data_IF_587292344362
#
_entry.id   IF_587292344362
#
_cell.length_a   1.000
_cell.length_b   1.000
_cell.length_c   1.000
_cell.angle_alpha   90.00
_cell.angle_beta   90.00
_cell.angle_gamma   90.00
#
_symmetry.space_group_name_H-M   'P 1'
#
loop_
_entity.id
_entity.type
_entity.pdbx_description
1 polymer ?
#
# COMPACT_ATOMS: atom_id res chain seq x y z
N UNK A 1 20.51 -42.63 -4.64
CA UNK A 1 21.05 -41.31 -5.52
C UNK A 1 19.47 -40.39 -4.55
N UNK A 2 18.38 -41.09 -4.29
CA UNK A 2 17.23 -39.84 -3.91
C UNK A 2 17.79 -39.01 -2.33
N UNK A 3 18.15 -40.44 -1.84
CA UNK A 3 18.67 -40.32 -0.13
C UNK A 3 20.50 -39.51 0.05
N UNK A 4 20.85 -39.79 -0.90
CA UNK A 4 22.17 -38.94 -0.69
C UNK A 4 21.86 -37.24 -1.12
N UNK A 5 21.02 -37.03 -2.09
CA UNK A 5 20.55 -35.81 -2.63
C UNK A 5 19.72 -34.76 -1.51
N UNK A 6 19.01 -35.79 -1.05
CA UNK A 6 18.44 -35.15 0.63
C UNK A 6 19.15 -34.84 1.75
N UNK A 7 19.70 -35.74 2.11
CA UNK A 7 21.11 -35.65 3.00
C UNK A 7 21.92 -34.50 2.84
N UNK A 8 22.39 -33.89 1.29
CA UNK A 8 23.32 -33.00 0.96
C UNK A 8 22.48 -32.01 1.36
N UNK A 9 21.37 -31.91 0.47
CA UNK A 9 20.32 -31.08 0.22
C UNK A 9 20.00 -30.30 2.09
N UNK A 10 19.78 -31.13 2.89
CA UNK A 10 19.29 -30.58 4.62
C UNK A 10 20.92 -30.13 4.96
N UNK A 11 21.60 -30.93 4.94
CA UNK A 11 22.90 -30.24 5.08
C UNK A 11 23.34 -28.94 4.80
N UNK A 12 23.55 -28.72 3.69
CA UNK A 12 23.01 -27.00 3.03
C UNK A 12 21.76 -26.20 3.33
N UNK A 13 20.66 -26.65 3.93
CA UNK A 13 19.67 -25.90 4.29
C UNK A 13 20.31 -24.66 4.84
N UNK A 14 20.13 -23.67 4.62
CA UNK A 14 20.14 -22.48 5.40
C UNK A 14 18.94 -21.93 6.56
N UNK A 15 19.02 -22.39 7.78
CA UNK A 15 18.21 -21.97 8.35
C UNK A 15 18.04 -20.49 8.80
N UNK A 16 16.70 -20.02 9.52
CA UNK A 16 16.48 -18.59 9.48
C UNK A 16 17.49 -18.04 10.43
N UNK A 17 16.91 -19.30 11.91
CA UNK A 17 17.73 -18.97 13.19
C UNK A 17 19.25 -18.60 13.41
N UNK A 18 20.04 -19.19 12.01
CA UNK A 18 21.57 -19.56 12.08
C UNK A 18 22.03 -18.16 11.50
N UNK A 19 21.00 -17.45 10.27
CA UNK A 19 21.91 -16.26 9.87
C UNK A 19 20.73 -15.17 10.69
N UNK A 20 19.93 -15.10 11.57
CA UNK A 20 18.69 -13.81 11.91
C UNK A 20 18.71 -14.11 13.49
N UNK A 21 18.90 -12.75 14.12
CA UNK A 21 18.25 -13.03 15.16
C UNK A 21 16.95 -12.18 14.86
N UNK A 22 15.80 -12.91 15.81
CA UNK A 22 14.27 -12.39 15.65
C UNK A 22 14.48 -11.35 16.64
N UNK A 23 14.02 -10.01 16.68
CA UNK A 23 14.37 -8.95 17.87
C UNK A 23 12.61 -9.47 18.81
N UNK A 24 11.64 -9.33 17.76
CA UNK A 24 10.54 -9.25 17.82
C UNK A 24 9.51 -9.04 17.05
N UNK A 25 8.35 -8.94 17.31
CA UNK A 25 7.08 -9.36 16.48
C UNK A 25 6.40 -7.76 16.07
N UNK A 26 6.19 -7.74 15.00
CA UNK A 26 5.66 -6.30 14.44
C UNK A 26 3.91 -6.35 14.35
N UNK A 27 3.99 -6.77 13.75
CA UNK A 27 2.29 -6.91 12.82
C UNK A 27 1.97 -8.54 12.29
N UNK A 28 0.53 -8.63 12.25
CA UNK A 28 -0.08 -9.60 11.93
C UNK A 28 -0.87 -9.06 10.61
N UNK A 29 -0.85 -9.61 9.36
CA UNK A 29 -1.93 -9.35 8.50
C UNK A 29 -2.60 -10.50 7.67
N UNK A 30 -3.57 -10.61 6.67
CA UNK A 30 -4.05 -11.72 6.15
C UNK A 30 -3.05 -12.34 5.67
N UNK A 31 -1.93 -11.88 4.75
CA UNK A 31 -0.83 -12.59 4.01
C UNK A 31 0.24 -13.48 5.11
N UNK A 32 0.31 -12.93 6.86
CA UNK A 32 1.04 -13.53 7.24
C UNK A 32 1.37 -12.62 8.43
N UNK A 33 2.86 -13.24 9.04
CA UNK A 33 2.92 -12.45 10.46
C UNK A 33 4.56 -11.62 9.89
N UNK A 34 5.14 -10.50 10.66
CA UNK A 34 6.03 -9.60 10.65
C UNK A 34 6.62 -9.81 11.70
N UNK A 35 8.37 -9.53 11.47
CA UNK A 35 8.87 -9.90 12.92
C UNK A 35 10.36 -8.64 12.25
N UNK A 36 10.86 -8.27 13.45
CA UNK A 36 11.91 -7.41 13.05
C UNK A 36 12.76 -8.34 13.77
N UNK A 37 14.17 -8.49 12.73
CA UNK A 37 15.12 -9.25 12.87
C UNK A 37 16.74 -8.65 12.92
N UNK A 38 17.47 -8.92 13.53
CA UNK A 38 18.79 -8.41 12.93
C UNK A 38 19.70 -10.01 12.55
N UNK A 39 20.69 -9.32 11.15
CA UNK A 39 21.88 -9.77 10.94
C UNK A 39 22.55 -11.15 12.00
N UNK A 40 22.91 -12.08 12.19
CA UNK A 40 23.97 -12.91 13.30
C UNK A 40 25.04 -12.40 13.13
N UNK A 41 25.93 -11.96 11.84
CA UNK A 41 26.91 -11.49 11.31
C UNK A 41 27.30 -10.54 11.71
N UNK A 42 28.17 -9.63 12.50
CA UNK A 42 28.11 -8.66 13.58
C UNK A 42 29.14 -7.55 12.67
N UNK A 43 29.43 -7.75 11.53
CA UNK A 43 29.72 -6.92 10.12
C UNK A 43 28.62 -6.61 9.67
N UNK A 44 27.51 -6.90 9.88
CA UNK A 44 26.47 -6.34 8.82
C UNK A 44 25.33 -5.84 10.84
N UNK A 45 25.23 -4.49 10.40
CA UNK A 45 24.48 -3.74 11.08
C UNK A 45 23.31 -2.94 10.49
N UNK A 46 22.67 -3.76 9.77
CA UNK A 46 21.00 -3.55 9.29
C UNK A 46 20.31 -4.03 9.84
N UNK A 47 19.03 -4.20 9.93
CA UNK A 47 17.85 -3.95 10.09
C UNK A 47 17.12 -4.38 9.92
N UNK A 48 16.72 -6.11 9.68
CA UNK A 48 15.90 -6.74 8.77
C UNK A 48 13.80 -6.88 8.84
N UNK A 49 13.16 -7.11 7.96
CA UNK A 49 11.93 -7.15 8.60
C UNK A 49 11.75 -8.70 8.02
N UNK A 50 11.52 -9.37 8.31
CA UNK A 50 10.59 -10.98 7.81
C UNK A 50 9.24 -11.24 8.33
N UNK A 51 9.30 -11.18 6.65
CA UNK A 51 7.66 -11.52 6.54
C UNK A 51 7.63 -12.92 6.39
N UNK A 52 6.85 -13.68 7.22
CA UNK A 52 6.48 -15.21 7.56
C UNK A 52 5.15 -15.63 6.54
N UNK A 53 5.14 -16.00 5.43
CA UNK A 53 4.00 -16.57 5.35
C UNK A 53 2.84 -17.68 6.25
N UNK A 54 1.35 -17.28 6.29
CA UNK A 54 0.63 -18.82 6.70
C UNK A 54 0.70 -19.65 6.53
N UNK A 55 1.30 -21.13 6.63
CA UNK A 55 0.80 -22.16 6.24
C UNK A 55 -0.57 -23.09 7.16
N UNK A 56 -0.94 -23.12 5.89
CA UNK A 56 -2.71 -23.81 6.40
C UNK A 56 -2.49 -24.31 7.36
N UNK A 57 -3.14 -25.02 8.54
CA UNK A 57 -2.80 -26.03 9.65
C UNK A 57 -4.81 -26.43 9.49
N UNK A 58 -4.75 -27.51 9.32
CA UNK A 58 -6.28 -28.25 9.46
C UNK A 58 -6.13 -29.51 10.33
N UNK A 59 -6.60 -29.05 11.45
CA UNK A 59 -6.25 -29.77 13.15
C UNK A 59 -5.15 -30.01 13.32
N UNK A 60 -4.50 -31.47 14.12
CA UNK A 60 -2.51 -30.81 14.09
C UNK A 60 -2.05 -30.90 12.89
N UNK A 61 -2.57 -31.29 11.84
CA UNK A 61 -1.49 -31.44 10.74
C UNK A 61 -1.20 -30.20 10.22
N UNK A 62 0.00 -30.15 9.78
CA UNK A 62 0.57 -29.22 8.72
C UNK A 62 0.67 -29.67 7.19
N UNK A 63 -0.59 -29.42 6.66
CA UNK A 63 -0.68 -29.74 4.89
C UNK A 63 0.14 -28.57 4.47
N UNK A 64 1.04 -29.81 3.27
CA UNK A 64 1.80 -29.00 2.70
C UNK A 64 1.13 -28.20 1.84
N UNK A 65 0.56 -27.00 2.06
CA UNK A 65 -0.41 -26.58 0.94
C UNK A 65 0.74 -25.75 0.08
N UNK A 66 0.48 -25.87 -0.85
CA UNK A 66 1.46 -24.98 -2.00
C UNK A 66 2.24 -23.53 -1.82
N UNK A 67 2.94 -22.61 -2.47
CA UNK A 67 2.97 -21.44 -2.31
C UNK A 67 1.42 -20.40 -2.78
N UNK A 68 1.77 -19.79 -1.61
CA UNK A 68 -0.19 -18.73 -2.65
C UNK A 68 0.33 -18.17 -3.50
N UNK A 69 -0.43 -17.84 -4.46
CA UNK A 69 -0.76 -17.09 -5.65
C UNK A 69 -0.02 -15.70 -5.54
N UNK A 70 -0.47 -14.85 -4.34
CA UNK A 70 0.14 -13.74 -4.23
C UNK A 70 1.69 -13.66 -3.36
N UNK A 71 1.78 -14.86 -2.77
CA UNK A 71 3.53 -14.77 -2.11
C UNK A 71 4.41 -15.41 -3.34
N UNK A 72 4.02 -16.30 -4.11
CA UNK A 72 4.61 -16.53 -5.19
C UNK A 72 5.26 -14.75 -5.66
N UNK A 73 3.64 -14.40 -6.26
CA UNK A 73 3.87 -13.48 -6.90
C UNK A 73 5.11 -11.74 -6.20
N UNK A 74 4.69 -11.96 -5.09
CA UNK A 74 5.14 -11.06 -3.75
C UNK A 74 6.77 -11.14 -4.48
N UNK A 75 6.94 -12.78 -4.21
CA UNK A 75 8.93 -13.05 -4.37
C UNK A 75 9.38 -12.71 -5.67
N UNK A 76 8.29 -12.56 -7.00
CA UNK A 76 9.08 -12.62 -8.10
C UNK A 76 9.08 -11.27 -8.53
N UNK A 77 8.54 -10.48 -8.43
CA UNK A 77 8.36 -9.11 -8.16
C UNK A 77 9.56 -8.03 -7.66
N UNK A 78 9.20 -8.94 -6.09
CA UNK A 78 10.48 -8.21 -5.13
C UNK A 78 11.75 -8.54 -5.68
N UNK A 79 12.47 -9.66 -6.28
CA UNK A 79 13.15 -10.11 -6.65
C UNK A 79 13.92 -9.24 -7.92
N UNK A 80 13.15 -8.96 -8.75
CA UNK A 80 13.44 -8.64 -9.95
C UNK A 80 13.60 -6.58 -9.66
N UNK A 81 12.41 -5.93 -8.56
CA UNK A 81 12.93 -4.58 -8.47
C UNK A 81 13.67 -4.25 -7.84
N UNK A 82 14.36 -3.53 -7.97
CA UNK A 82 15.33 -2.60 -7.85
C UNK A 82 15.00 -0.75 -7.62
N UNK A 83 14.96 -0.11 -6.43
CA UNK A 83 14.71 0.78 -6.61
C UNK A 83 14.91 1.83 -5.26
N UNK A 84 15.03 2.86 -4.93
CA UNK A 84 15.25 3.52 -3.90
C UNK A 84 13.87 4.10 -2.77
N UNK A 85 12.81 4.15 -3.26
CA UNK A 85 11.57 3.88 -3.01
C UNK A 85 10.93 2.76 -3.46
N UNK A 86 11.43 1.77 -3.46
CA UNK A 86 10.66 0.21 -3.74
C UNK A 86 11.50 -0.05 -2.69
N UNK A 87 10.60 -1.39 -1.56
CA UNK A 87 10.56 -2.17 -0.54
C UNK A 87 11.88 -3.07 -1.25
N UNK A 88 13.23 -2.95 -0.69
CA UNK A 88 14.45 -4.45 -1.16
C UNK A 88 14.19 -5.50 -0.44
N UNK A 89 13.83 -6.86 -1.91
CA UNK A 89 14.20 -7.93 -0.90
C UNK A 89 16.23 -8.45 -0.57
N UNK A 90 16.17 -8.97 0.47
CA UNK A 90 17.43 -9.27 0.43
C UNK A 90 17.31 -10.56 0.66
N UNK A 91 16.72 -11.69 0.98
CA UNK A 91 16.67 -13.28 0.59
C UNK A 91 15.00 -14.00 0.53
N UNK A 92 15.14 -14.85 0.44
CA UNK A 92 14.07 -15.75 0.47
C UNK A 92 14.76 -17.16 1.11
N UNK A 93 13.68 -17.49 2.38
CA UNK A 93 14.00 -18.76 2.93
C UNK A 93 13.03 -19.64 3.37
N UNK A 94 12.64 -20.52 2.71
CA UNK A 94 12.06 -21.56 3.23
C UNK A 94 12.44 -22.48 3.94
N UNK A 95 11.96 -23.23 5.50
CA UNK A 95 12.06 -23.61 6.26
C UNK A 95 10.67 -24.60 6.85
N UNK A 96 11.04 -25.29 7.18
CA UNK A 96 9.66 -26.27 7.90
C UNK A 96 8.87 -25.90 6.86
N UNK A 97 8.34 -25.90 6.10
CA UNK A 97 7.50 -25.43 5.20
C UNK A 97 6.26 -24.22 5.35
N UNK A 98 7.59 -23.21 5.62
CA UNK A 98 7.38 -21.53 6.42
C UNK A 98 8.11 -21.32 4.96
N UNK A 99 7.50 -20.23 4.63
CA UNK A 99 8.35 -19.63 3.23
C UNK A 99 8.57 -17.84 4.25
N UNK A 100 9.60 -17.23 4.15
CA UNK A 100 10.01 -16.18 5.05
C UNK A 100 10.75 -15.11 3.58
N UNK A 101 9.92 -14.02 4.15
CA UNK A 101 10.96 -12.89 3.21
C UNK A 101 11.68 -12.11 3.62
N UNK A 102 13.13 -12.07 3.72
CA UNK A 102 13.77 -11.26 4.43
C UNK A 102 13.81 -9.82 3.60
N UNK A 103 12.90 -8.53 4.24
CA UNK A 103 13.01 -7.26 3.63
C UNK A 103 13.92 -6.60 4.49
N UNK A 104 14.24 -4.90 3.36
CA UNK A 104 15.06 -4.10 4.26
C UNK A 104 13.76 -3.32 5.81
N UNK A 105 14.29 -3.52 6.86
CA UNK A 105 13.37 -2.92 8.13
C UNK A 105 13.46 -1.25 7.31
N UNK A 106 12.02 -0.55 8.07
CA UNK A 106 11.55 0.25 8.14
C UNK A 106 11.29 0.36 9.37
N UNK A 107 11.16 2.21 10.55
CA UNK A 107 10.81 2.27 11.37
C UNK A 107 9.48 2.73 11.41
N UNK A 108 8.77 3.11 10.32
CA UNK A 108 7.30 3.94 10.32
C UNK A 108 6.55 3.45 8.98
N UNK A 109 5.28 3.67 9.23
CA UNK A 109 4.54 4.07 7.74
C UNK A 109 4.00 5.15 7.82
N UNK A 110 3.27 5.40 6.41
CA UNK A 110 2.54 6.76 6.87
C UNK A 110 1.36 6.93 7.12
N UNK A 111 0.87 5.43 7.57
CA UNK A 111 -0.61 5.37 8.80
C UNK A 111 -0.41 5.91 9.72
N UNK A 112 0.98 5.61 10.56
CA UNK A 112 1.88 5.80 11.86
C UNK A 112 1.64 7.36 11.68
N UNK A 113 2.59 8.13 10.92
CA UNK A 113 2.69 8.88 11.53
C UNK A 113 1.51 9.98 10.95
N UNK A 114 0.41 9.77 10.09
CA UNK A 114 -0.64 10.25 10.20
C UNK A 114 -1.58 10.62 11.27
N UNK A 115 -1.63 9.24 12.56
CA UNK A 115 -2.36 9.09 13.56
C UNK A 115 -1.15 9.60 14.38
N UNK A 116 -0.02 9.98 14.30
CA UNK A 116 0.77 10.65 15.35
C UNK A 116 0.20 11.81 15.31
N UNK A 117 0.16 12.71 13.93
CA UNK A 117 0.03 13.86 14.03
C UNK A 117 -1.29 14.24 14.02
N UNK A 118 -2.70 13.61 13.79
CA UNK A 118 -4.06 13.98 14.18
C UNK A 118 -4.14 13.28 15.11
N UNK A 119 -3.71 12.38 16.25
CA UNK A 119 -4.56 12.15 17.45
C UNK A 119 -3.61 12.92 18.86
N UNK A 120 -2.03 12.57 18.87
CA UNK A 120 -1.31 13.19 19.55
C UNK A 120 -0.96 14.32 19.07
N UNK A 121 -0.38 14.75 18.87
CA UNK A 121 0.37 16.10 18.41
C UNK A 121 -0.38 17.17 18.00
N UNK A 122 -1.90 16.88 17.33
CA UNK A 122 -3.17 17.32 17.05
C UNK A 122 -2.50 18.77 16.22
N UNK A 123 -1.27 18.50 14.89
CA UNK A 123 -0.83 19.31 14.55
C UNK A 123 -0.26 18.84 12.92
N UNK A 124 -0.79 19.52 12.01
CA UNK A 124 -0.56 19.14 10.86
C UNK A 124 1.07 18.62 10.25
N UNK A 125 1.03 18.29 9.74
CA UNK A 125 2.32 16.85 9.14
C UNK A 125 3.54 18.80 8.16
N UNK A 126 4.54 18.66 8.80
CA UNK A 126 5.07 20.06 8.18
C UNK A 126 4.93 19.96 6.44
N UNK A 127 4.97 20.93 5.54
CA UNK A 127 4.74 21.29 4.25
C UNK A 127 6.15 20.36 3.52
N UNK A 128 7.40 20.52 4.21
CA UNK A 128 8.35 19.99 2.92
C UNK A 128 8.00 18.30 3.53
N UNK A 129 7.75 17.43 4.39
CA UNK A 129 7.31 16.58 4.83
C UNK A 129 6.37 16.05 3.58
N UNK A 130 5.53 16.58 3.54
CA UNK A 130 4.56 15.99 2.69
C UNK A 130 4.89 16.13 1.22
N UNK A 131 5.33 17.08 0.98
CA UNK A 131 6.00 17.05 -0.56
C UNK A 131 7.01 16.40 -0.82
N UNK A 132 8.09 16.24 0.39
CA UNK A 132 8.84 14.97 -0.01
C UNK A 132 8.48 13.53 -0.14
N UNK A 133 7.49 13.34 0.98
CA UNK A 133 6.76 11.92 1.01
C UNK A 133 6.34 11.98 -0.56
N UNK A 134 5.75 12.94 -0.62
CA UNK A 134 5.13 12.38 -1.93
C UNK A 134 5.56 12.72 -3.31
N UNK A 135 6.51 13.05 -3.67
CA UNK A 135 7.96 13.12 -4.66
C UNK A 135 8.59 11.90 -4.55
N UNK A 136 8.77 11.12 -3.47
CA UNK A 136 9.38 10.09 -3.58
C UNK A 136 8.58 8.87 -3.87
N UNK A 137 7.09 8.54 -3.45
CA UNK A 137 6.37 8.07 -3.65
C UNK A 137 6.03 7.60 -5.53
N UNK A 138 5.54 9.02 -5.90
CA UNK A 138 5.74 8.93 -6.95
C UNK A 138 6.96 8.53 -8.13
N UNK A 139 8.39 9.07 -7.53
CA UNK A 139 9.49 8.45 -7.88
C UNK A 139 9.33 7.35 -8.03
N UNK A 140 9.36 6.40 -6.95
CA UNK A 140 8.89 4.94 -6.88
C UNK A 140 8.13 3.94 -7.67
N UNK A 141 6.83 5.42 -8.46
CA UNK A 141 5.47 4.84 -9.08
C UNK A 141 6.02 4.62 -10.35
N UNK A 142 7.11 5.75 -10.73
CA UNK A 142 7.28 6.00 -11.81
C UNK A 142 8.55 4.54 -12.64
N UNK A 143 8.87 4.31 -11.36
CA UNK A 143 10.31 3.27 -11.90
C UNK A 143 9.10 1.96 -11.57
N UNK A 144 7.82 1.60 -10.84
CA UNK A 144 7.01 0.32 -10.99
C UNK A 144 6.59 0.62 -12.26
N UNK A 145 5.99 1.47 -12.96
CA UNK A 145 5.22 2.24 -13.48
C UNK A 145 6.04 1.52 -15.22
N UNK A 146 6.94 1.87 -15.37
CA UNK A 146 8.30 1.71 -16.36
C UNK A 146 8.74 0.61 -15.94
N UNK A 147 8.67 -0.56 -15.38
CA UNK A 147 9.12 -2.09 -15.11
C UNK A 147 6.92 -3.02 -15.29
N UNK A 148 6.40 -2.16 -16.09
CA UNK A 148 5.32 -3.07 -16.38
C UNK A 148 4.06 -3.83 -15.13
N UNK A 149 4.29 -2.61 -13.50
CA UNK A 149 4.04 -3.47 -12.91
C UNK A 149 3.06 -2.38 -12.11
N UNK A 150 2.03 -2.75 -12.00
CA UNK A 150 0.91 -2.21 -11.22
C UNK A 150 0.39 -2.39 -9.74
N UNK A 151 0.92 -1.70 -9.17
CA UNK A 151 0.82 -1.66 -7.19
C UNK A 151 -0.76 -2.40 -6.83
N UNK A 152 -1.86 -1.48 -7.04
CA UNK A 152 -3.34 -1.87 -7.17
C UNK A 152 -3.71 -2.19 -6.04
N UNK A 153 -2.87 -2.05 -4.81
CA UNK A 153 -3.28 -2.13 -3.53
C UNK A 153 -2.16 -0.64 -2.39
N UNK A 154 -2.40 0.62 -2.75
CA UNK A 154 -1.67 1.58 -2.55
C UNK A 154 -2.53 2.39 -0.99
N UNK A 155 -1.73 2.50 -0.34
CA UNK A 155 -2.76 2.71 1.00
C UNK A 155 -1.88 3.25 2.53
N UNK A 156 -1.80 4.27 3.24
CA UNK A 156 -0.86 4.58 3.90
C UNK A 156 -0.28 3.72 4.80
N UNK A 157 -0.68 2.51 5.09
CA UNK A 157 -0.05 1.31 5.12
C UNK A 157 0.90 0.73 4.75
N UNK A 158 0.60 0.92 3.34
CA UNK A 158 2.05 0.22 2.98
C UNK A 158 2.77 1.03 2.20
N UNK A 159 2.70 2.37 2.49
CA UNK A 159 3.69 3.47 2.34
C UNK A 159 4.74 3.52 3.89
N UNK A 160 5.96 2.36 3.47
CA UNK A 160 7.09 2.33 4.33
C UNK A 160 7.80 3.51 4.74
N UNK A 161 8.41 3.98 5.53
CA UNK A 161 9.09 5.04 5.67
C UNK A 161 10.17 4.73 6.92
N UNK A 162 11.71 4.95 6.06
CA UNK A 162 13.19 4.71 7.00
C UNK A 162 12.94 6.15 8.41
N UNK A 163 13.85 6.15 9.10
CA UNK A 163 14.10 6.66 10.25
C UNK A 163 14.45 8.45 9.91
N UNK A 164 15.49 7.87 8.83
CA UNK A 164 15.74 9.65 7.61
C UNK A 164 14.70 10.27 7.04
N UNK A 165 13.56 9.25 6.56
CA UNK A 165 12.56 9.79 6.11
C UNK A 165 12.45 9.29 4.15
N UNK A 166 13.14 8.38 3.97
CA UNK A 166 13.50 7.39 2.53
C UNK A 166 11.66 6.63 2.46
N UNK A 167 10.83 6.82 1.73
CA UNK A 167 9.98 6.34 1.43
C UNK A 167 10.30 4.94 0.68
N UNK A 168 9.86 3.74 1.03
CA UNK A 168 9.75 2.26 0.78
C UNK A 168 8.14 1.60 0.06
N UNK A 169 7.80 1.92 -1.00
CA UNK A 169 6.78 1.12 -1.86
C UNK A 169 6.69 -0.01 -1.11
N UNK A 170 6.05 -1.12 -0.29
CA UNK A 170 5.80 -1.95 0.18
C UNK A 170 4.95 -3.11 0.26
N UNK A 171 4.50 -4.15 0.45
CA UNK A 171 3.51 -4.80 -0.42
C UNK A 171 3.07 -4.82 -1.89
N UNK A 172 3.48 -5.96 -2.26
CA UNK A 172 3.39 -6.00 -4.34
C UNK A 172 2.53 -7.75 -4.01
N UNK A 173 1.43 -8.17 -3.00
CA UNK A 173 0.85 -9.19 -2.83
C UNK A 173 -0.09 -9.04 -4.14
N UNK A 174 -0.84 -7.78 -4.59
CA UNK A 174 -1.81 -7.51 -5.14
C UNK A 174 -1.07 -7.16 -6.35
N UNK A 175 -0.05 -6.51 -6.64
CA UNK A 175 0.30 -6.09 -7.86
C UNK A 175 0.38 -7.32 -9.19
N UNK A 176 0.42 -6.78 -10.23
CA UNK A 176 0.63 -6.87 -11.66
C UNK A 176 1.23 -6.98 -12.42
N UNK A 177 1.77 -7.23 -13.49
CA UNK A 177 2.67 -7.36 -14.49
C UNK A 177 1.63 -6.84 -15.43
N UNK A 178 1.19 -5.96 -16.44
CA UNK A 178 0.40 -5.54 -17.60
C UNK A 178 0.83 -5.92 -18.89
N UNK A 179 2.45 -6.11 -19.14
CA UNK A 179 2.44 -6.08 -20.22
C UNK A 179 1.75 -7.49 -21.14
N UNK A 180 1.06 -7.78 -21.98
CA UNK A 180 0.36 -9.56 -22.26
C UNK A 180 -0.03 -10.25 -21.57
N UNK A 181 -0.87 -9.38 -20.47
CA UNK A 181 -1.59 -10.47 -19.41
C UNK A 181 -2.00 -11.99 -19.67
N UNK A 182 -2.15 -13.13 -19.83
CA UNK A 182 -2.39 -14.10 -20.16
C UNK A 182 -3.92 -14.21 -19.29
N UNK A 183 -4.03 -13.83 -18.68
CA UNK A 183 -5.79 -13.91 -18.21
C UNK A 183 -5.98 -11.88 -17.78
N UNK A 184 -7.22 -11.61 -18.36
CA UNK A 184 -8.37 -10.13 -17.61
C UNK A 184 -7.81 -10.44 -16.13
N UNK A 185 -6.81 -8.60 -15.69
CA UNK A 185 -6.48 -8.50 -14.37
C UNK A 185 -7.64 -8.42 -13.64
N UNK A 186 -8.77 -8.60 -13.76
CA UNK A 186 -10.04 -8.50 -13.07
C UNK A 186 -10.49 -9.86 -12.34
N UNK A 187 -10.37 -11.24 -12.94
CA UNK A 187 -10.71 -12.29 -12.59
C UNK A 187 -9.83 -12.50 -11.52
N UNK A 188 -9.07 -12.36 -10.53
CA UNK A 188 -7.76 -12.67 -9.90
C UNK A 188 -7.43 -13.15 -8.55
N UNK A 189 -8.43 -11.88 -7.91
CA UNK A 189 -8.34 -11.27 -6.83
C UNK A 189 -9.67 -10.63 -6.00
N UNK A 190 -10.67 -11.76 -5.51
CA UNK A 190 -11.59 -11.49 -4.87
C UNK A 190 -11.60 -11.25 -3.21
N UNK A 191 -10.69 -10.55 -3.03
CA UNK A 191 -9.80 -10.09 -1.43
C UNK A 191 -10.86 -8.88 -1.30
N UNK A 192 -11.80 -8.80 -0.23
CA UNK A 192 -12.15 -7.47 0.30
C UNK A 192 -10.83 -7.02 1.05
N UNK A 193 -10.68 -5.66 0.69
CA UNK A 193 -9.64 -4.69 0.82
C UNK A 193 -10.13 -3.31 0.91
N UNK A 194 -9.91 -2.54 2.07
CA UNK A 194 -10.10 -1.52 2.28
C UNK A 194 -10.24 -0.11 0.96
N UNK A 195 -11.53 0.10 0.61
CA UNK A 195 -12.39 0.63 -0.60
C UNK A 195 -11.81 1.85 -0.52
N UNK A 196 -11.13 2.72 0.43
CA UNK A 196 -10.89 4.20 0.55
C UNK A 196 -10.13 4.51 -0.67
N UNK A 197 -9.07 4.17 -1.03
CA UNK A 197 -8.23 4.82 -2.10
C UNK A 197 -8.63 4.23 -3.67
N UNK A 198 -9.30 3.31 -3.35
CA UNK A 198 -10.20 2.33 -4.86
C UNK A 198 -10.71 3.94 -5.76
N UNK A 199 -9.89 3.54 -7.19
CA UNK A 199 -10.43 4.66 -8.59
C UNK A 199 -11.88 4.37 -8.77
N UNK A 200 -12.75 5.28 -8.94
CA UNK A 200 -14.25 5.14 -9.52
C UNK A 200 -14.40 4.45 -10.61
N UNK A 201 -13.95 4.26 -11.54
CA UNK A 201 -13.26 3.39 -12.49
C UNK A 201 -13.59 1.54 -12.14
N UNK A 202 -12.90 1.71 -10.96
CA UNK A 202 -13.05 -0.28 -10.27
C UNK A 202 -14.28 -0.17 -9.75
N UNK A 203 -14.64 0.85 -9.08
CA UNK A 203 -15.76 0.71 -8.04
C UNK A 203 -16.98 0.85 -9.41
N UNK A 204 -17.12 1.04 -10.66
CA UNK A 204 -18.34 1.04 -11.84
C UNK A 204 -17.74 -0.41 -12.43
N UNK A 205 -16.88 -0.93 -12.19
CA UNK A 205 -16.71 -2.52 -12.13
C UNK A 205 -15.89 -2.51 -13.93
N UNK A 206 -14.96 -1.71 -14.10
CA UNK A 206 -13.94 -0.95 -14.80
C UNK A 206 -13.11 -2.81 -14.99
N UNK A 207 -12.96 -3.51 -16.54
CA UNK A 207 -12.27 -4.80 -16.26
C UNK A 207 -10.55 -4.66 -16.33
N UNK A 208 -10.25 -3.49 -16.94
CA UNK A 208 -8.77 -3.19 -17.35
C UNK A 208 -8.26 -2.52 -16.28
N UNK A 209 -7.49 -2.35 -15.35
CA UNK A 209 -6.61 -2.00 -14.09
C UNK A 209 -5.48 -1.11 -15.50
N UNK A 210 -5.26 0.31 -15.74
CA UNK A 210 -4.30 0.68 -16.19
C UNK A 210 -3.53 1.35 -14.49
N UNK A 211 -2.31 2.68 -15.07
CA UNK A 211 -1.52 2.79 -14.29
C UNK A 211 -2.25 4.02 -13.79
N UNK A 212 -3.42 4.88 -14.09
CA UNK A 212 -3.91 5.45 -13.32
C UNK A 212 -5.13 5.45 -11.87
N UNK A 213 -5.35 3.89 -11.54
CA UNK A 213 -5.88 3.68 -10.63
C UNK A 213 -4.82 3.90 -9.42
N UNK A 214 -3.51 3.40 -9.56
CA UNK A 214 -2.59 3.83 -8.68
C UNK A 214 -2.42 5.83 -8.22
N UNK A 215 -2.55 6.03 -9.32
CA UNK A 215 -2.42 7.47 -9.24
C UNK A 215 -3.52 8.25 -8.19
N UNK A 216 -4.84 7.62 -8.57
CA UNK A 216 -5.88 7.59 -7.81
C UNK A 216 -5.68 8.07 -6.96
N UNK A 217 -5.37 6.46 -6.18
CA UNK A 217 -4.66 6.67 -4.99
C UNK A 217 -3.61 6.31 -4.16
N UNK A 218 -2.58 7.96 -4.64
CA UNK A 218 -1.69 8.56 -4.42
C UNK A 218 -2.29 10.00 -3.80
N UNK A 219 -3.41 10.36 -5.47
CA UNK A 219 -4.05 11.53 -4.60
C UNK A 219 -5.14 11.38 -3.53
N UNK A 220 -5.48 10.49 -3.59
CA UNK A 220 -6.50 10.17 -1.62
C UNK A 220 -5.32 9.95 -0.86
N UNK A 221 -3.85 9.53 -0.50
CA UNK A 221 -2.98 9.79 -0.06
C UNK A 221 -2.39 10.96 0.23
N UNK A 222 -1.94 11.81 -0.21
CA UNK A 222 -2.24 13.16 -0.86
C UNK A 222 -2.85 13.85 0.16
N UNK A 223 -3.95 13.73 -0.12
CA UNK A 223 -5.38 14.51 0.39
C UNK A 223 -5.12 14.04 1.78
N UNK A 224 -5.11 13.18 2.14
CA UNK A 224 -4.95 12.41 3.64
C UNK A 224 -3.93 12.55 4.38
N UNK A 225 -2.68 12.84 3.99
CA UNK A 225 -1.51 13.72 4.66
C UNK A 225 -1.71 15.21 4.70
N UNK A 226 -2.79 16.14 4.12
CA UNK A 226 -2.76 17.53 4.46
C UNK A 226 -4.21 17.53 5.24
N UNK A 227 -5.13 16.75 4.98
CA UNK A 227 -6.32 17.03 5.96
C UNK A 227 -5.91 16.19 7.45
N UNK A 228 -4.55 15.02 7.66
CA UNK A 228 -4.75 13.49 8.38
C UNK A 228 -5.93 13.07 8.75
N UNK A 229 -7.23 13.09 7.85
CA UNK A 229 -8.22 12.00 7.68
C UNK A 229 -8.19 11.62 5.75
N UNK A 230 -8.79 10.20 5.96
CA UNK A 230 -9.20 9.65 4.82
C UNK A 230 -9.83 10.57 4.07
N UNK A 231 -9.77 10.89 2.69
CA UNK A 231 -10.65 12.06 1.74
C UNK A 231 -11.67 11.46 1.51
N UNK A 232 -11.83 10.14 1.40
CA UNK A 232 -12.83 9.06 0.64
C UNK A 232 -13.34 7.66 1.73
N UNK A 233 -13.56 8.31 2.98
CA UNK A 233 -14.35 7.13 4.16
C UNK A 233 -15.35 6.10 4.39
N UNK A 234 -15.48 5.48 3.01
CA UNK A 234 -16.81 4.81 2.70
C UNK A 234 -17.05 3.52 3.43
N UNK A 235 -18.16 3.07 3.79
CA UNK A 235 -18.22 1.95 4.23
C UNK A 235 -18.42 0.58 3.04
N UNK A 236 -17.85 -0.32 3.79
CA UNK A 236 -17.54 -1.55 2.76
C UNK A 236 -19.01 -2.58 2.23
N UNK A 237 -19.73 -2.53 1.05
CA UNK A 237 -20.40 -3.04 0.85
C UNK A 237 -19.85 -4.63 1.51
N UNK A 238 -21.26 -5.35 2.52
CA UNK A 238 -20.77 -6.68 2.81
C UNK A 238 -20.98 -7.97 1.52
N UNK A 239 -20.25 -9.24 1.33
CA UNK A 239 -20.23 -9.63 0.45
C UNK A 239 -21.52 -11.05 0.50
N UNK A 240 -22.21 -11.10 -0.43
CA UNK A 240 -22.59 -11.84 -0.69
C UNK A 240 -22.68 -13.62 -1.34
N UNK A 241 -22.53 -14.81 -0.63
CA UNK A 241 -21.84 -15.64 -1.25
C UNK A 241 -22.48 -16.19 -2.35
N UNK A 242 -23.77 -15.73 -2.38
CA UNK A 242 -24.44 -16.15 -3.82
C UNK A 242 -24.59 -15.02 -5.35
N UNK A 243 -23.69 -13.94 -4.71
CA UNK A 243 -23.49 -12.44 -5.56
C UNK A 243 -21.92 -12.21 -5.82
N UNK A 244 -21.82 -11.89 -6.50
CA UNK A 244 -20.41 -11.86 -7.53
C UNK A 244 -19.99 -10.35 -6.35
N UNK A 245 -18.61 -9.75 -6.68
CA UNK A 245 -18.37 -8.48 -5.89
C UNK A 245 -19.15 -7.52 -5.62
N UNK A 246 -19.93 -7.37 -4.57
CA UNK A 246 -20.89 -6.26 -4.17
C UNK A 246 -20.83 -5.08 -4.64
N UNK A 247 -21.69 -3.89 -5.36
CA UNK A 247 -21.45 -2.77 -6.03
C UNK A 247 -21.11 -2.04 -4.64
N UNK A 248 -20.46 -0.91 -4.73
CA UNK A 248 -19.78 -0.06 -3.44
C UNK A 248 -20.50 1.39 -3.55
N UNK A 249 -21.68 1.02 -2.93
CA UNK A 249 -22.23 2.23 -3.32
C UNK A 249 -21.84 3.32 -2.14
N UNK A 250 -21.92 3.24 -1.22
CA UNK A 250 -21.48 3.83 -0.17
C UNK A 250 -20.03 4.32 -0.30
N UNK A 251 -19.03 4.09 -1.07
CA UNK A 251 -17.71 4.45 -1.10
C UNK A 251 -17.95 5.54 -2.70
N UNK A 252 -18.97 4.88 -3.59
CA UNK A 252 -18.92 5.88 -5.13
C UNK A 252 -19.24 7.64 -4.03
N UNK A 253 -20.63 7.03 -3.25
CA UNK A 253 -21.51 8.47 -2.35
C UNK A 253 -20.81 9.49 -2.25
N UNK A 254 -19.66 8.89 -1.47
CA UNK A 254 -18.41 9.78 -0.59
C UNK A 254 -17.29 10.28 -1.04
N UNK A 255 -17.00 9.88 -2.95
CA UNK A 255 -16.61 10.45 -3.56
C UNK A 255 -16.86 11.71 -4.28
N UNK A 256 -18.90 11.48 -4.80
CA UNK A 256 -19.62 12.51 -5.11
C UNK A 256 -20.19 13.56 -4.47
N UNK A 257 -20.34 13.00 -3.05
CA UNK A 257 -20.66 14.64 -2.17
C UNK A 257 -19.55 15.14 -2.01
N UNK A 258 -17.83 15.06 -2.04
CA UNK A 258 -17.32 15.77 -2.55
C UNK A 258 -16.72 16.63 -3.94
N UNK A 259 -16.86 15.23 -5.00
CA UNK A 259 -16.29 15.63 -6.18
C UNK A 259 -17.06 15.93 -7.53
N UNK A 260 -18.03 15.94 -7.15
CA UNK A 260 -19.66 15.97 -7.86
C UNK A 260 -19.81 14.66 -8.65
N UNK A 261 -20.98 14.76 -9.47
CA UNK A 261 -21.44 13.71 -10.19
C UNK A 261 -20.55 13.51 -11.14
N UNK A 262 -20.03 12.80 -11.65
CA UNK A 262 -19.20 12.57 -13.20
C UNK A 262 -20.14 12.98 -14.25
N UNK A 263 -20.00 13.75 -15.52
CA UNK A 263 -20.49 14.24 -16.67
C UNK A 263 -19.78 13.01 -17.82
N UNK A 264 -20.69 12.89 -18.85
CA UNK A 264 -19.89 11.99 -19.88
C UNK A 264 -19.05 13.71 -20.66
N UNK A 265 -19.10 14.69 -20.37
CA UNK A 265 -18.04 15.77 -20.57
C UNK A 265 -16.83 15.27 -20.25
N UNK A 266 -16.91 15.16 -18.62
CA UNK A 266 -15.73 15.55 -17.69
C UNK A 266 -14.80 13.42 -18.06
N UNK A 267 -16.29 12.48 -18.40
CA UNK A 267 -15.90 11.14 -18.64
C UNK A 267 -16.73 10.52 -19.46
N UNK A 268 -15.95 10.72 -20.95
CA UNK A 268 -16.66 10.59 -22.63
C UNK A 268 -17.25 9.00 -22.17
N UNK A 269 -16.31 8.52 -21.46
CA UNK A 269 -16.20 6.96 -21.88
C UNK A 269 -16.89 6.47 -20.48
N UNK A 270 -17.61 6.95 -19.81
CA UNK A 270 -18.16 6.37 -18.18
C UNK A 270 -19.69 5.32 -18.87
N UNK A 271 -20.69 5.88 -19.65
CA UNK A 271 -21.07 5.09 -20.21
C UNK A 271 -20.89 3.19 -20.81
N UNK A 272 -19.70 3.22 -20.90
CA UNK A 272 -19.22 2.05 -21.07
C UNK A 272 -19.02 1.15 -19.73
N UNK A 273 -18.76 1.50 -18.86
CA UNK A 273 -18.58 1.17 -17.79
C UNK A 273 -19.68 -0.33 -17.06
N UNK A 274 -19.40 -1.49 -16.83
CA UNK A 274 -20.16 -2.33 -16.38
C UNK A 274 -21.71 -1.90 -15.41
N UNK A 275 -21.07 -1.33 -14.78
CA UNK A 275 -22.27 -0.84 -13.31
C UNK A 275 -22.55 0.57 -13.58
N UNK A 276 -22.65 1.34 -14.65
CA UNK A 276 -22.62 2.65 -15.33
C UNK A 276 -24.23 2.83 -15.07
N UNK A 277 -25.32 2.13 -15.00
CA UNK A 277 -26.51 2.02 -14.75
C UNK A 277 -26.83 2.48 -13.21
N UNK A 278 -26.35 1.90 -12.16
CA UNK A 278 -26.07 2.33 -11.26
C UNK A 278 -26.39 3.67 -10.87
N UNK A 279 -25.55 4.77 -11.37
CA UNK A 279 -25.40 5.79 -11.52
C UNK A 279 -26.64 6.56 -11.02
N UNK A 280 -27.76 6.93 -12.04
CA UNK A 280 -29.11 7.16 -11.84
C UNK A 280 -29.82 6.77 -10.33
N UNK A 281 -29.00 5.67 -9.60
CA UNK A 281 -29.56 5.72 -8.08
C UNK A 281 -29.15 6.64 -7.60
N UNK A 282 -27.85 7.42 -7.60
CA UNK A 282 -27.28 8.81 -6.68
C UNK A 282 -28.04 9.99 -6.54
N UNK A 283 -28.15 10.75 -5.48
CA UNK A 283 -27.90 11.87 -5.76
C UNK A 283 -27.27 12.60 -6.65
N UNK A 284 -27.87 13.99 -7.05
CA UNK A 284 -26.72 15.02 -7.60
C UNK A 284 -25.78 15.63 -6.81
N UNK A 285 -24.56 15.71 -6.57
CA UNK A 285 -23.51 16.71 -5.74
C UNK A 285 -23.18 17.35 -6.84
N UNK A 286 -22.58 18.57 -5.94
CA UNK A 286 -21.98 19.50 -6.86
C UNK A 286 -19.99 19.59 -6.37
N UNK A 287 -19.14 19.95 -7.15
CA UNK A 287 -18.21 19.82 -6.81
C UNK A 287 -17.48 20.95 -6.35
N UNK A 288 -17.12 20.26 -5.01
CA UNK A 288 -16.81 20.78 -3.43
C UNK A 288 -15.35 20.63 -3.44
N UNK A 289 -14.23 19.91 -4.15
CA UNK A 289 -13.04 20.02 -3.71
C UNK A 289 -12.56 20.81 -3.18
N UNK A 290 -12.54 22.32 -4.05
CA UNK A 290 -11.42 23.29 -4.02
C UNK A 290 -11.90 23.98 -2.51
N UNK A 291 -13.18 23.84 -1.93
CA UNK A 291 -13.53 24.56 -0.75
C UNK A 291 -13.23 23.48 0.58
N UNK A 292 -13.31 22.19 0.26
CA UNK A 292 -12.61 21.24 1.12
C UNK A 292 -11.29 21.63 1.68
N UNK A 293 -10.20 21.62 0.20
CA UNK A 293 -8.89 22.10 0.51
C UNK A 293 -8.82 23.43 1.30
N UNK A 294 -9.27 24.31 0.61
CA UNK A 294 -9.48 25.76 1.84
C UNK A 294 -10.03 25.48 2.76
N UNK A 295 -10.87 24.80 3.46
CA UNK A 295 -10.62 24.60 4.84
C UNK A 295 -10.11 23.50 5.37
N UNK A 296 -8.94 22.89 4.69
CA UNK A 296 -7.81 22.61 5.82
C UNK A 296 -7.13 23.62 6.35
N UNK A 297 -7.16 23.16 7.77
CA UNK A 297 -6.66 24.40 8.91
C UNK A 297 -5.42 25.24 8.24
N UNK A 298 -4.73 24.14 7.96
CA UNK A 298 -2.72 24.48 7.30
C UNK A 298 -3.63 24.77 6.39
N UNK A 299 -2.97 26.07 5.95
CA UNK A 299 -2.79 26.68 4.39
C UNK A 299 -1.85 26.02 3.19
N UNK A 300 -2.19 25.70 2.23
CA UNK A 300 -1.22 24.88 0.99
C UNK A 300 -1.47 25.83 -0.29
N UNK A 301 -0.21 25.91 -0.80
CA UNK A 301 -0.17 26.28 -2.50
C UNK A 301 -1.39 25.77 -3.27
N UNK A 302 -2.01 27.02 -4.19
CA UNK A 302 -2.84 26.66 -5.58
C UNK A 302 -1.98 25.64 -6.10
N UNK A 303 -0.61 25.71 -5.88
CA UNK A 303 0.04 24.64 -6.89
C UNK A 303 0.03 23.29 -6.33
N UNK A 304 -0.48 23.06 -5.45
CA UNK A 304 -1.02 21.73 -4.55
C UNK A 304 -2.62 21.65 -5.12
N UNK A 305 -3.22 22.32 -4.86
CA UNK A 305 -4.42 22.05 -5.17
C UNK A 305 -4.62 21.62 -6.59
N UNK A 306 -3.91 22.02 -7.44
CA UNK A 306 -3.59 21.91 -8.74
C UNK A 306 -3.72 20.39 -9.39
N UNK A 307 -2.11 19.85 -9.10
CA UNK A 307 -1.66 18.25 -8.49
C UNK A 307 -2.85 17.64 -7.80
N UNK A 308 -3.20 17.76 -6.61
CA UNK A 308 -4.79 17.06 -6.44
C UNK A 308 -5.55 17.05 -7.32
N UNK A 309 -6.11 17.54 -7.83
CA UNK A 309 -7.11 18.01 -8.80
C UNK A 309 -6.79 16.91 -9.90
N UNK A 310 -5.72 17.07 -10.23
CA UNK A 310 -5.36 16.34 -11.33
C UNK A 310 -4.69 15.00 -11.36
N UNK A 311 -4.57 14.79 -10.11
CA UNK A 311 -5.09 13.30 -9.61
C UNK A 311 -5.89 12.50 -8.91
N UNK A 312 -6.90 13.29 -8.78
CA UNK A 312 -8.11 13.11 -8.57
C UNK A 312 -9.44 13.10 -9.64
N UNK A 313 -8.40 13.51 -10.98
CA UNK A 313 -9.72 13.03 -12.02
C UNK A 313 -10.24 12.12 -12.43
N UNK A 314 -11.50 12.01 -12.52
CA UNK A 314 -12.20 11.16 -13.17
C UNK A 314 -12.12 10.32 -14.36
N UNK A 315 -11.72 11.00 -15.37
CA UNK A 315 -11.60 9.85 -16.94
C UNK A 315 -9.87 9.28 -16.70
N UNK A 316 -10.02 8.09 -16.55
CA UNK A 316 -8.27 7.54 -16.23
C UNK A 316 -7.51 7.94 -17.40
N UNK A 317 -7.83 7.91 -18.60
CA UNK A 317 -7.64 8.85 -19.67
C UNK A 317 -6.74 10.28 -19.57
N UNK A 318 -7.42 11.06 -18.74
CA UNK A 318 -7.32 12.59 -18.31
C UNK A 318 -6.10 12.40 -16.75
N UNK A 319 -6.37 11.77 -16.54
CA UNK A 319 -5.80 11.46 -15.16
C UNK A 319 -4.08 11.70 -14.98
N UNK A 320 -3.52 12.75 -14.56
CA UNK A 320 -2.35 12.93 -14.52
C UNK A 320 -1.27 11.50 -14.29
N UNK A 321 0.02 11.07 -15.06
CA UNK A 321 0.84 10.56 -14.74
C UNK A 321 1.99 10.76 -13.86
N UNK A 322 2.33 9.03 -13.20
CA UNK A 322 3.17 10.11 -12.20
C UNK A 322 4.80 10.55 -12.47
N UNK A 323 5.10 10.14 -14.31
CA UNK A 323 6.14 11.19 -14.86
C UNK A 323 5.38 12.88 -14.82
N UNK A 324 4.74 12.72 -14.94
CA UNK A 324 3.93 14.03 -15.38
C UNK A 324 3.51 15.04 -13.83
N UNK A 325 3.18 14.15 -12.87
CA UNK A 325 3.23 14.48 -11.70
C UNK A 325 4.78 15.14 -11.03
N UNK A 326 5.93 14.49 -11.39
CA UNK A 326 6.86 14.65 -10.80
C UNK A 326 7.91 15.97 -10.77
N UNK A 327 7.20 16.13 -12.70
CA UNK A 327 7.47 17.44 -13.23
C UNK A 327 6.61 18.69 -12.89
N UNK A 328 5.14 18.37 -11.97
CA UNK A 328 4.15 19.69 -11.73
C UNK A 328 4.89 20.92 -10.67
N UNK A 329 4.50 21.58 -11.04
CA UNK A 329 4.54 23.41 -10.48
C UNK A 329 5.10 23.27 -8.99
N UNK A 330 4.27 22.14 -8.31
CA UNK A 330 4.08 22.13 -6.69
C UNK A 330 5.66 21.58 -6.24
N UNK A 331 6.30 20.99 -7.20
CA UNK A 331 7.36 20.24 -6.64
C UNK A 331 9.02 21.42 -6.73
N UNK A 332 8.33 22.45 -7.75
CA UNK A 332 9.41 23.29 -8.23
C UNK A 332 9.51 24.60 -7.21
N UNK A 333 8.02 24.80 -6.52
CA UNK A 333 7.70 25.85 -5.41
C UNK A 333 8.99 25.55 -3.89
N UNK A 334 9.50 26.12 -3.41
CA UNK A 334 9.99 26.52 -2.19
C UNK A 334 8.78 25.66 -0.75
N UNK A 335 8.86 24.70 0.05
CA UNK A 335 10.30 24.51 0.09
C UNK A 335 10.34 23.61 -1.52
N UNK A 336 11.74 23.00 -2.04
CA UNK A 336 11.79 22.01 -2.04
C UNK A 336 11.78 20.38 -1.39
N UNK A 337 11.13 19.17 -1.86
CA UNK A 337 11.58 18.06 -1.87
C UNK A 337 13.03 17.73 -1.52
N UNK A 338 13.20 16.43 -0.41
CA UNK A 338 14.46 16.44 -0.13
C UNK A 338 14.26 14.23 0.22
N UNK A 339 15.72 13.92 -0.38
CA UNK A 339 15.04 12.41 0.21
C UNK A 339 15.60 11.95 1.51
N UNK A 340 16.12 12.90 2.26
CA UNK A 340 16.43 12.11 4.02
C UNK A 340 15.15 13.83 4.60
N UNK A 341 14.10 13.67 4.29
CA UNK A 341 13.23 14.76 5.01
C UNK A 341 12.94 14.66 6.34
N UNK A 342 12.69 13.65 6.91
CA UNK A 342 12.90 13.48 8.80
C UNK A 342 14.44 14.07 9.16
N UNK A 343 15.21 13.15 8.50
CA UNK A 343 16.91 13.77 9.22
C UNK A 343 17.45 15.24 9.02
N UNK A 344 16.57 16.07 7.79
CA UNK A 344 16.50 17.73 7.50
C UNK A 344 16.02 18.26 8.73
N UNK A 345 14.70 18.24 9.27
CA UNK A 345 13.86 18.24 10.07
C UNK A 345 13.90 17.70 11.62
N UNK A 346 14.97 17.06 11.57
CA UNK A 346 15.20 16.47 13.20
C UNK A 346 14.40 15.64 13.09
N UNK A 347 13.10 15.67 12.79
CA UNK A 347 11.55 14.97 13.11
C UNK A 347 12.05 13.16 13.51
N UNK A 348 11.12 13.16 14.55
CA UNK A 348 11.67 11.52 14.92
C UNK A 348 9.52 11.17 15.35
N UNK A 349 9.38 9.83 14.63
CA UNK A 349 8.12 9.41 15.19
C UNK A 349 8.47 8.49 16.29
N UNK A 350 7.37 8.25 17.16
CA UNK A 350 7.31 6.82 18.06
C UNK A 350 7.55 5.73 17.13
N UNK A 351 8.63 4.52 17.62
CA UNK A 351 9.15 3.55 16.82
C UNK A 351 7.48 2.43 17.04
N UNK A 352 7.42 1.54 16.41
CA UNK A 352 6.69 0.50 16.52
C UNK A 352 6.98 -0.34 17.50
N UNK A 353 5.88 -0.69 18.24
CA UNK A 353 6.01 -1.34 19.15
C UNK A 353 6.20 -2.78 19.05
N UNK A 354 7.79 -3.21 19.59
CA UNK A 354 7.39 -4.63 19.32
C UNK A 354 8.08 -5.56 20.39
N UNK A 355 7.05 -6.44 20.40
CA UNK A 355 6.51 -7.39 21.02
C UNK A 355 7.27 -8.91 21.57
N UNK A 356 8.17 -8.50 22.52
CA UNK A 356 9.14 -9.66 23.13
C UNK A 356 8.05 -11.18 23.40
N UNK A 357 8.83 -12.10 23.04
CA UNK A 357 7.98 -13.67 23.66
C UNK A 357 7.87 -13.38 25.29
N UNK A 358 8.37 -12.55 26.23
CA UNK A 358 8.41 -12.44 27.49
C UNK A 358 6.95 -11.14 28.02
N UNK A 359 6.87 -10.35 26.95
CA UNK A 359 5.71 -10.00 27.15
C UNK A 359 4.28 -10.55 26.30
N UNK A 360 3.35 -11.12 26.12
CA UNK A 360 2.49 -12.00 26.08
C UNK A 360 1.95 -11.92 27.07
N UNK A 361 0.96 -11.07 27.21
CA UNK A 361 -0.36 -10.93 27.88
C UNK A 361 -1.24 -12.20 28.03
N UNK A 362 -1.35 -12.98 28.97
CA UNK A 362 -1.72 -14.49 28.76
C UNK A 362 -3.43 -14.36 27.81
N UNK A 363 -3.59 -12.92 28.06
CA UNK A 363 -5.31 -12.84 27.49
C UNK A 363 -5.44 -12.62 25.93
N UNK A 364 -4.55 -13.06 25.60
CA UNK A 364 -4.70 -13.08 23.70
C UNK A 364 -4.82 -14.16 22.76
N UNK A 365 -5.49 -14.80 23.89
CA UNK A 365 -5.96 -16.44 23.56
C UNK A 365 -7.33 -16.49 23.77
N UNK A 366 -7.70 -15.35 23.87
CA UNK A 366 -9.51 -15.41 24.47
C UNK A 366 -10.40 -14.89 23.56
N UNK A 367 -9.91 -14.19 22.10
CA UNK A 367 -10.55 -13.47 20.99
C UNK A 367 -10.79 -15.08 20.05
N UNK A 368 -11.32 -16.31 20.13
CA UNK A 368 -12.06 -17.59 19.41
C UNK A 368 -12.70 -17.93 20.69
N UNK A 369 -14.20 -16.93 21.26
CA UNK A 369 -15.35 -18.06 21.39
C UNK A 369 -16.18 -16.64 21.40
N UNK A 370 -16.92 -16.39 20.46
CA UNK A 370 -18.47 -15.68 20.15
C UNK A 370 -19.13 -15.54 18.84
#
# INVERSE_FOLDING_TARGET
MLQAYRLRREQTLVKMTDKYEILGFISSGTYGRVYKARSRNKADKEEYAIKQFKSEKEGETIMTTGISQSACREIALCRELQHDNVVKLYEVILEDKCLNMVLGYTEYDLLQITHHHHQIMRAPIPDFIIKSFLWQLLNGMVYLHSNWVLHRDLKPANILITSEGIIKVGDLGLARIFQRPLQPLYNGDKVVVTVWYRAPELLLGARHYTKAIDLWAIGCIFAEMMALRPIFKGEEAKMDQKKGVPFQKNQLTKIFELLGNPTQERWPKINALPDYSHLSGFRTYQNSLKSWFQNIPKKYPESAFNLLSALLEYDPERRITAEDALNHQYFQEEPKPALRCLSVQNASYPKRRIVTEDSRDPNMNKAKVK
#
